data_IF_854109581840
#
_entry.id   IF_854109581840
#
_cell.length_a   1.000
_cell.length_b   1.000
_cell.length_c   1.000
_cell.angle_alpha   90.00
_cell.angle_beta   90.00
_cell.angle_gamma   90.00
#
_symmetry.space_group_name_H-M   'P 1'
#
loop_
_entity.id
_entity.type
_entity.pdbx_description
1 polymer ?
#
# COMPACT_ATOMS: atom_id res chain seq x y z
N UNK A 1 1.22 -12.27 3.64
CA UNK A 1 1.16 -12.04 5.64
C UNK A 1 1.35 -10.54 5.85
N UNK A 2 0.40 -10.59 6.87
CA UNK A 2 0.85 -8.60 7.90
C UNK A 2 1.14 -9.23 9.13
N UNK A 3 2.12 -8.70 9.24
CA UNK A 3 2.82 -8.57 10.91
C UNK A 3 2.41 -7.15 11.46
N UNK A 4 1.66 -7.26 12.13
CA UNK A 4 1.03 -6.33 13.16
C UNK A 4 1.58 -6.44 14.94
N UNK A 5 2.49 -5.59 15.72
CA UNK A 5 2.90 -6.03 16.68
C UNK A 5 2.10 -4.89 17.87
N UNK A 6 2.05 -5.72 18.74
CA UNK A 6 0.77 -4.71 19.80
C UNK A 6 2.05 -5.38 20.91
N UNK A 7 1.71 -4.90 22.01
CA UNK A 7 2.12 -4.31 23.71
C UNK A 7 3.20 -5.42 23.43
N UNK A 8 2.42 -7.15 23.84
CA UNK A 8 2.51 -8.24 24.05
C UNK A 8 2.95 -9.22 23.31
N UNK A 9 3.01 -8.99 21.84
CA UNK A 9 3.01 -10.14 20.78
C UNK A 9 2.68 -9.15 19.03
N UNK A 10 2.24 -10.21 18.48
CA UNK A 10 1.99 -9.75 17.09
C UNK A 10 0.83 -10.55 16.81
N UNK A 11 -0.19 -9.65 15.80
CA UNK A 11 -1.04 -10.19 14.97
C UNK A 11 -0.38 -10.85 13.82
N UNK A 12 -1.10 -11.94 13.23
CA UNK A 12 -0.61 -12.11 12.13
C UNK A 12 -1.35 -12.42 10.85
N UNK A 13 -1.89 -11.81 10.17
CA UNK A 13 -3.01 -11.82 9.13
C UNK A 13 -2.69 -12.16 7.64
N UNK A 14 -3.45 -12.78 7.45
CA UNK A 14 -3.35 -13.79 6.40
C UNK A 14 -4.34 -13.29 5.37
N UNK A 15 -4.72 -13.37 4.09
CA UNK A 15 -5.29 -12.42 3.38
C UNK A 15 -4.93 -13.40 1.95
N UNK A 16 -5.93 -13.91 1.06
CA UNK A 16 -5.80 -14.10 -0.16
C UNK A 16 -6.57 -13.60 -1.10
N UNK A 17 -6.32 -13.17 -2.46
CA UNK A 17 -7.14 -12.58 -3.20
C UNK A 17 -7.83 -14.10 -3.90
N UNK A 18 -9.44 -14.20 -4.22
CA UNK A 18 -9.47 -15.44 -4.94
C UNK A 18 -9.77 -15.43 -6.26
N UNK A 19 -9.48 -14.57 -7.28
CA UNK A 19 -8.80 -14.32 -8.22
C UNK A 19 -7.46 -13.25 -8.31
N UNK A 20 -6.34 -13.63 -8.96
CA UNK A 20 -5.51 -12.90 -9.32
C UNK A 20 -4.24 -13.23 -8.71
N UNK A 21 -3.63 -11.69 -8.26
CA UNK A 21 -2.32 -11.67 -7.13
C UNK A 21 -1.83 -10.25 -6.74
N UNK A 22 -1.24 -10.40 -5.61
CA UNK A 22 -1.08 -8.92 -5.58
C UNK A 22 0.19 -8.27 -5.91
N UNK A 23 0.00 -7.30 -6.48
CA UNK A 23 1.02 -6.26 -7.05
C UNK A 23 2.23 -6.13 -6.19
N UNK A 24 3.02 -6.74 -5.73
CA UNK A 24 4.35 -6.18 -4.89
C UNK A 24 5.06 -4.98 -5.80
N UNK A 25 5.09 -4.31 -5.70
CA UNK A 25 5.79 -3.28 -5.68
C UNK A 25 7.73 -3.89 -5.75
N UNK A 26 8.00 -3.85 -6.96
CA UNK A 26 9.42 -4.28 -7.09
C UNK A 26 10.28 -3.24 -6.15
N UNK A 27 11.03 -3.62 -5.64
CA UNK A 27 12.10 -3.07 -5.00
C UNK A 27 13.40 -3.07 -5.34
N UNK A 28 14.10 -1.51 -5.37
CA UNK A 28 15.37 -1.53 -6.38
C UNK A 28 16.37 -2.05 -5.12
N UNK A 29 16.60 -1.98 -4.12
CA UNK A 29 17.18 -2.60 -3.51
C UNK A 29 16.55 -3.64 -2.35
N UNK A 30 17.51 -5.28 -2.25
CA UNK A 30 16.13 -6.38 -2.08
C UNK A 30 16.25 -6.21 -0.79
N UNK A 31 17.11 -5.29 0.44
CA UNK A 31 17.06 -5.39 1.69
C UNK A 31 16.81 -4.28 2.68
N UNK A 32 16.01 -3.20 1.72
CA UNK A 32 14.92 -1.92 2.66
C UNK A 32 14.05 -2.25 2.52
N UNK A 33 12.99 -2.23 3.63
CA UNK A 33 11.63 -2.06 4.13
C UNK A 33 11.21 -0.32 3.07
N UNK A 34 9.93 -0.71 2.58
CA UNK A 34 9.89 0.43 1.82
C UNK A 34 8.35 1.04 3.27
N UNK A 35 8.24 2.22 3.34
CA UNK A 35 6.72 2.72 3.65
C UNK A 35 6.07 2.86 2.87
N UNK A 36 4.57 3.19 3.23
CA UNK A 36 3.58 3.40 2.20
C UNK A 36 2.56 3.59 3.17
N UNK A 37 1.47 4.47 2.45
CA UNK A 37 0.51 5.16 3.12
C UNK A 37 -0.38 3.97 3.44
N UNK A 38 -1.74 4.57 3.97
CA UNK A 38 -2.75 3.48 4.25
C UNK A 38 -3.15 3.51 3.39
N UNK A 39 -4.00 4.66 2.34
CA UNK A 39 -4.70 4.53 1.16
C UNK A 39 -3.81 3.26 0.51
N UNK A 40 -2.44 3.61 -0.14
CA UNK A 40 -1.75 2.63 -0.69
C UNK A 40 -1.64 1.03 -0.48
N UNK A 41 -1.65 0.69 1.32
CA UNK A 41 -1.99 -0.39 1.93
C UNK A 41 -3.43 -1.10 1.13
N UNK A 42 -4.57 -0.11 1.10
CA UNK A 42 -5.78 -0.52 0.48
C UNK A 42 -5.98 -1.17 -0.93
N UNK A 43 -5.13 -0.13 -1.40
CA UNK A 43 -5.07 -0.25 -3.02
C UNK A 43 -4.65 -2.21 -3.07
N UNK A 44 -2.98 -2.61 -2.77
CA UNK A 44 -2.74 -3.35 -2.31
C UNK A 44 -3.42 -4.35 -1.89
N UNK A 45 -4.22 -4.57 -0.62
CA UNK A 45 -5.13 -5.53 -0.37
C UNK A 45 -6.25 -5.63 -1.03
N UNK A 46 -6.43 -5.08 -2.35
CA UNK A 46 -7.48 -5.03 -3.25
C UNK A 46 -7.33 -5.44 -4.16
N UNK A 47 -5.46 -5.66 -4.49
CA UNK A 47 -5.16 -6.20 -5.78
C UNK A 47 -4.74 -5.28 -6.85
N UNK A 48 -4.62 -4.06 -6.23
CA UNK A 48 -4.10 -2.75 -7.38
C UNK A 48 -2.58 -2.83 -6.75
N UNK A 49 -1.86 -1.69 -7.48
CA UNK A 49 -0.67 -1.57 -7.60
C UNK A 49 -0.29 -0.34 -6.27
N UNK A 50 0.92 -0.38 -5.89
CA UNK A 50 1.17 0.67 -4.27
C UNK A 50 1.44 2.12 -5.09
N UNK A 51 2.20 1.84 -6.57
CA UNK A 51 2.34 3.43 -6.76
C UNK A 51 1.11 3.47 -8.14
N UNK A 52 0.72 4.47 -8.03
CA UNK A 52 -0.57 5.20 -8.78
C UNK A 52 0.06 6.22 -9.91
N UNK A 53 0.56 5.44 -11.16
CA UNK A 53 0.69 6.42 -12.22
C UNK A 53 -0.27 7.49 -12.54
N UNK A 54 -1.50 7.07 -12.43
CA UNK A 54 -2.84 8.40 -12.60
C UNK A 54 -3.28 8.91 -11.41
N UNK A 55 -2.37 8.96 -10.63
CA UNK A 55 -2.74 10.25 -9.42
C UNK A 55 -2.61 11.32 -10.24
N UNK A 56 -4.41 11.86 -9.86
CA UNK A 56 -4.58 13.14 -10.58
C UNK A 56 -4.02 14.22 -9.48
N UNK A 57 -2.72 15.08 -9.84
CA UNK A 57 -2.21 16.25 -9.19
C UNK A 57 -3.36 16.65 -8.56
N UNK A 58 -2.43 17.25 -7.23
CA UNK A 58 -3.54 18.09 -6.54
C UNK A 58 -3.44 19.84 -7.09
N UNK A 59 -5.00 20.13 -7.40
CA UNK A 59 -4.76 21.16 -7.94
C UNK A 59 -4.81 22.37 -6.70
N UNK A 60 -3.78 22.72 -6.54
CA UNK A 60 -3.02 23.84 -6.11
C UNK A 60 -3.42 24.97 -6.45
N UNK A 61 -4.05 25.92 -5.99
CA UNK A 61 -4.12 27.40 -6.12
C UNK A 61 -5.64 27.92 -6.82
N UNK A 62 -6.72 27.00 -6.53
CA UNK A 62 -8.25 27.80 -6.80
C UNK A 62 -8.73 28.17 -5.69
N UNK A 63 -8.22 29.50 -5.78
CA UNK A 63 -9.09 30.54 -4.53
C UNK A 63 -10.35 30.66 -5.47
N UNK A 64 -11.44 29.87 -4.96
CA UNK A 64 -12.59 30.70 -5.17
C UNK A 64 -13.07 32.06 -4.86
N UNK A 65 -13.13 32.77 -5.28
CA UNK A 65 -13.46 34.60 -4.56
C UNK A 65 -14.49 34.64 -4.35
#
# INVERSE_FOLDING_TARGET
KILFWDTNGFWLYYRRLEQGRFQWPKQTNEHTAMGIEQRQLQWLLSGLPVSNQTRHPTLSGLSVM
#
